data_IF_822546779238
#
_entry.id   IF_822546779238
#
_cell.length_a   1.000
_cell.length_b   1.000
_cell.length_c   1.000
_cell.angle_alpha   90.00
_cell.angle_beta   90.00
_cell.angle_gamma   90.00
#
_symmetry.space_group_name_H-M   'P 1'
#
loop_
_entity.id
_entity.type
_entity.pdbx_description
1 polymer ?
#
# COMPACT_ATOMS: atom_id res chain seq x y z
N UNK A 1 18.58 27.23 7.85
CA UNK A 1 17.92 26.21 6.61
C UNK A 1 16.27 26.68 6.02
N UNK A 2 16.80 27.93 4.41
CA UNK A 2 15.59 28.93 4.35
C UNK A 2 13.96 27.78 3.94
N UNK A 3 12.95 27.45 4.29
CA UNK A 3 12.00 26.84 3.98
C UNK A 3 11.57 27.37 2.29
N UNK A 4 12.22 26.31 1.62
CA UNK A 4 11.66 26.55 0.31
C UNK A 4 10.15 26.74 0.14
N UNK A 5 9.21 28.18 -0.01
CA UNK A 5 8.24 28.18 -0.44
C UNK A 5 7.37 27.19 -2.21
N UNK A 6 7.03 25.85 -1.73
CA UNK A 6 6.30 25.25 -2.65
C UNK A 6 5.38 26.14 -3.46
N UNK A 7 5.22 25.95 -4.72
CA UNK A 7 3.97 26.51 -5.77
C UNK A 7 2.75 25.95 -4.90
N UNK A 8 2.02 26.93 -4.67
CA UNK A 8 0.58 26.97 -4.47
C UNK A 8 -0.35 25.65 -5.20
N UNK A 9 -0.15 26.41 -6.68
CA UNK A 9 -0.65 25.77 -7.70
C UNK A 9 -0.66 24.12 -7.90
N UNK A 10 0.47 23.51 -7.57
CA UNK A 10 1.18 22.24 -7.70
C UNK A 10 0.48 21.76 -6.33
N UNK A 11 0.68 22.22 -5.10
CA UNK A 11 0.07 21.21 -4.27
C UNK A 11 -1.86 21.83 -4.41
N UNK A 12 -2.34 22.64 -4.93
CA UNK A 12 -4.05 22.55 -5.12
C UNK A 12 -4.11 21.37 -6.23
N UNK A 13 -3.42 21.28 -7.47
CA UNK A 13 -3.38 20.09 -7.87
C UNK A 13 -3.44 18.60 -7.32
N UNK A 14 -1.85 18.57 -7.11
CA UNK A 14 -2.04 17.27 -6.09
C UNK A 14 -3.26 17.01 -5.34
N UNK A 15 -4.04 17.69 -4.31
CA UNK A 15 -5.43 17.63 -3.64
C UNK A 15 -6.63 16.87 -4.74
N UNK A 16 -6.67 17.99 -5.65
CA UNK A 16 -7.53 17.53 -7.12
C UNK A 16 -7.19 16.04 -7.01
N UNK A 17 -6.54 15.72 -7.66
CA UNK A 17 -5.59 14.44 -8.37
C UNK A 17 -6.11 13.09 -7.27
N UNK A 18 -5.78 13.78 -5.99
CA UNK A 18 -5.44 12.84 -4.63
C UNK A 18 -7.28 12.50 -4.18
N UNK A 19 -8.25 13.88 -4.56
CA UNK A 19 -9.72 12.95 -4.22
C UNK A 19 -10.20 12.67 -5.12
N UNK A 20 -9.55 12.58 -6.34
CA UNK A 20 -10.20 11.59 -7.78
C UNK A 20 -9.91 10.05 -7.64
N UNK A 21 -8.36 9.93 -6.47
CA UNK A 21 -8.24 8.37 -6.18
C UNK A 21 -9.28 7.88 -5.43
N UNK A 22 -9.60 9.06 -4.57
CA UNK A 22 -11.15 8.10 -3.84
C UNK A 22 -11.99 7.44 -4.17
N UNK A 23 -12.39 7.79 -5.95
CA UNK A 23 -13.69 7.60 -5.87
C UNK A 23 -13.72 6.22 -7.44
N UNK A 24 -14.17 5.51 -7.29
CA UNK A 24 -14.73 4.13 -8.73
C UNK A 24 -15.14 4.69 -9.36
N UNK A 25 -16.24 5.55 -9.80
CA UNK A 25 -16.65 6.49 -10.74
C UNK A 25 -17.15 7.89 -10.94
N UNK A 26 -16.11 8.01 -10.60
CA UNK A 26 -15.72 9.40 -10.56
C UNK A 26 -16.33 10.35 -9.63
N UNK A 27 -16.55 11.82 -9.90
CA UNK A 27 -16.83 13.10 -8.94
C UNK A 27 -17.13 14.10 -9.52
N UNK A 28 -18.43 14.47 -9.33
CA UNK A 28 -18.66 15.53 -9.81
C UNK A 28 -18.31 17.30 -9.48
N UNK A 29 -18.21 18.13 -10.00
CA UNK A 29 -17.56 19.29 -9.65
C UNK A 29 -17.57 19.84 -8.16
N UNK A 30 -18.94 19.78 -7.46
CA UNK A 30 -19.31 20.25 -6.65
C UNK A 30 -19.37 19.76 -5.77
N UNK A 31 -19.24 17.95 -5.59
CA UNK A 31 -18.16 17.16 -4.84
C UNK A 31 -16.60 17.52 -4.63
N UNK A 32 -16.13 17.58 -5.75
CA UNK A 32 -14.32 17.43 -5.69
C UNK A 32 -14.20 19.16 -5.24
N UNK A 33 -14.80 20.13 -5.27
CA UNK A 33 -14.78 21.55 -4.77
C UNK A 33 -14.82 21.23 -3.05
N UNK A 34 -15.88 20.79 -2.96
CA UNK A 34 -16.36 20.41 -1.10
C UNK A 34 -14.67 19.62 -0.35
N UNK A 35 -15.02 18.81 -1.34
CA UNK A 35 -13.68 17.68 -0.60
C UNK A 35 -12.38 18.25 -0.88
N UNK A 36 -12.18 19.16 -1.73
CA UNK A 36 -10.95 20.08 -1.97
C UNK A 36 -10.72 21.33 -1.04
N UNK A 37 -11.42 21.66 -0.10
CA UNK A 37 -11.84 23.28 0.34
C UNK A 37 -12.18 24.52 -0.33
N UNK A 38 -12.44 24.37 -1.65
CA UNK A 38 -12.14 25.30 -2.94
C UNK A 38 -13.53 25.73 -3.26
N UNK A 39 -13.37 26.71 -3.60
CA UNK A 39 -14.63 27.28 -4.65
C UNK A 39 -15.02 26.98 -5.75
N UNK A 40 -16.07 26.58 -5.88
CA UNK A 40 -16.66 26.04 -7.72
C UNK A 40 -15.49 26.77 -8.66
N UNK A 41 -15.63 27.79 -8.67
CA UNK A 41 -15.11 28.28 -9.50
C UNK A 41 -13.42 28.14 -9.76
N UNK A 42 -12.59 28.21 -8.51
CA UNK A 42 -11.72 27.91 -8.85
C UNK A 42 -11.24 26.40 -9.39
N UNK A 43 -11.88 25.44 -8.48
CA UNK A 43 -12.14 23.62 -8.36
C UNK A 43 -11.75 23.72 -9.87
N UNK A 44 -13.23 24.62 -10.30
CA UNK A 44 -12.94 24.27 -12.35
C UNK A 44 -11.65 24.42 -12.86
N UNK A 45 -11.26 25.65 -12.48
CA UNK A 45 -9.78 26.06 -13.75
C UNK A 45 -9.25 25.10 -13.03
N UNK A 46 -8.81 24.82 -12.46
CA UNK A 46 -7.70 23.32 -12.08
C UNK A 46 -8.31 22.46 -12.62
N UNK A 47 -9.30 22.06 -12.46
CA UNK A 47 -9.52 20.94 -13.87
C UNK A 47 -9.45 20.63 -15.08
N UNK A 48 -9.85 21.80 -15.71
CA UNK A 48 -9.71 22.35 -16.75
C UNK A 48 -8.04 22.54 -17.08
N UNK A 49 -7.33 22.97 -16.04
CA UNK A 49 -5.90 22.72 -16.74
C UNK A 49 -5.36 21.13 -16.57
N UNK A 50 -5.52 20.92 -15.50
CA UNK A 50 -5.30 19.11 -15.60
C UNK A 50 -6.12 18.36 -16.21
N UNK A 51 -7.32 18.52 -16.96
CA UNK A 51 -8.02 17.81 -18.39
C UNK A 51 -6.84 18.49 -20.13
N UNK A 52 -6.78 19.41 -19.81
CA UNK A 52 -5.59 19.29 -21.05
C UNK A 52 -4.37 19.04 -20.47
N UNK A 53 -3.71 18.77 -19.62
CA UNK A 53 -2.27 18.15 -19.06
C UNK A 53 -2.93 16.46 -19.65
N UNK A 54 -3.99 15.93 -19.48
CA UNK A 54 -4.55 14.36 -19.50
C UNK A 54 -4.79 13.42 -18.46
N UNK A 55 -3.67 14.81 -17.60
CA UNK A 55 -4.26 14.00 -16.29
C UNK A 55 -5.18 13.97 -15.14
N UNK A 56 -6.76 14.43 -15.86
CA UNK A 56 -7.60 14.08 -15.38
C UNK A 56 -8.69 14.14 -16.78
N UNK A 57 -9.84 13.37 -16.77
CA UNK A 57 -11.00 13.11 -17.64
C UNK A 57 -12.33 13.44 -17.09
N UNK A 58 -13.02 13.88 -18.28
CA UNK A 58 -14.41 13.63 -17.30
C UNK A 58 -15.06 12.90 -18.54
N UNK A 59 -16.24 12.33 -17.40
CA UNK A 59 -17.14 11.13 -18.50
C UNK A 59 -18.08 12.56 -18.89
N UNK A 60 -18.46 11.93 -20.07
CA UNK A 60 -19.31 12.55 -21.16
C UNK A 60 -20.91 12.72 -20.80
N UNK A 61 -21.15 11.59 -20.65
CA UNK A 61 -22.74 11.45 -19.86
C UNK A 61 -23.24 12.23 -18.31
N UNK A 62 -22.10 12.07 -17.79
CA UNK A 62 -22.31 12.11 -16.21
C UNK A 62 -21.45 13.16 -15.86
N UNK A 63 -21.12 13.71 -16.73
CA UNK A 63 -19.83 14.87 -16.01
C UNK A 63 -19.16 14.77 -14.82
N UNK A 64 -19.17 13.83 -14.71
CA UNK A 64 -18.01 13.70 -13.14
C UNK A 64 -16.77 13.23 -14.06
N UNK A 65 -15.71 13.94 -13.02
CA UNK A 65 -14.06 13.95 -13.36
C UNK A 65 -13.48 12.64 -12.75
N UNK A 66 -12.79 12.01 -13.44
CA UNK A 66 -11.84 11.22 -13.22
C UNK A 66 -10.29 10.65 -13.24
N UNK A 67 -9.62 10.06 -12.91
CA UNK A 67 -7.90 10.19 -13.18
C UNK A 67 -8.15 10.06 -14.90
N UNK A 68 -6.89 10.64 -15.60
CA UNK A 68 -7.24 10.82 -16.94
C UNK A 68 -5.55 9.75 -17.23
N UNK A 69 -5.84 9.33 -18.43
CA UNK A 69 -4.58 8.06 -19.14
C UNK A 69 -3.33 8.93 -18.66
N UNK A 70 -3.15 10.09 -19.36
CA UNK A 70 -1.62 10.45 -18.43
C UNK A 70 -1.22 9.93 -16.80
N UNK A 71 -2.29 9.88 -15.63
CA UNK A 71 -1.89 9.52 -14.75
C UNK A 71 -1.49 7.86 -14.69
N UNK A 72 -1.49 7.12 -15.63
CA UNK A 72 -1.62 5.86 -16.14
C UNK A 72 0.29 5.72 -16.62
N UNK A 73 -0.11 6.51 -17.50
CA UNK A 73 1.46 6.13 -18.36
C UNK A 73 2.42 6.72 -16.94
N UNK A 74 2.52 7.87 -16.37
CA UNK A 74 3.27 8.35 -15.37
C UNK A 74 3.51 7.28 -14.49
N UNK A 75 2.40 6.47 -14.01
CA UNK A 75 2.94 4.94 -12.90
C UNK A 75 3.62 4.09 -13.72
N UNK A 76 3.36 3.80 -14.74
CA UNK A 76 3.77 2.82 -15.39
C UNK A 76 4.90 2.80 -15.85
N UNK A 77 5.64 4.23 -16.45
CA UNK A 77 6.76 5.17 -16.26
C UNK A 77 7.59 4.90 -15.20
N UNK A 78 7.16 4.89 -14.04
CA UNK A 78 7.61 5.36 -12.60
C UNK A 78 8.65 3.67 -12.46
N UNK A 79 7.06 2.91 -12.53
CA UNK A 79 7.31 0.81 -12.68
C UNK A 79 8.51 0.62 -13.18
N UNK A 80 8.59 1.43 -14.48
CA UNK A 80 9.35 0.87 -15.33
C UNK A 80 10.92 1.38 -15.15
N UNK A 81 11.39 2.64 -14.87
CA UNK A 81 12.55 2.77 -15.01
C UNK A 81 12.74 2.82 -13.53
N UNK A 82 12.41 2.40 -11.95
CA UNK A 82 12.64 2.24 -10.99
C UNK A 82 13.11 0.61 -11.01
N UNK A 83 14.50 0.36 -10.81
CA UNK A 83 15.56 -0.70 -9.81
C UNK A 83 14.76 -1.58 -9.59
N UNK A 84 14.32 -1.32 -8.15
CA UNK A 84 13.67 -1.74 -6.98
C UNK A 84 12.36 -2.43 -7.05
N UNK A 85 11.37 -1.27 -8.25
CA UNK A 85 10.09 -1.94 -8.41
C UNK A 85 10.09 -2.81 -9.26
N UNK A 86 10.70 -3.23 -10.28
CA UNK A 86 11.36 -4.07 -11.23
C UNK A 86 12.05 -5.52 -10.20
N UNK A 87 12.88 -5.11 -9.69
CA UNK A 87 13.62 -6.40 -9.19
C UNK A 87 12.39 -6.98 -7.98
N UNK A 88 11.72 -6.17 -7.22
CA UNK A 88 10.96 -6.65 -6.40
C UNK A 88 9.53 -7.60 -7.31
N UNK A 89 8.97 -7.02 -8.15
CA UNK A 89 7.89 -7.65 -8.95
C UNK A 89 8.45 -9.39 -9.51
N UNK A 90 10.08 -9.17 -10.09
CA UNK A 90 10.55 -10.22 -10.28
C UNK A 90 10.61 -11.66 -9.03
N UNK A 91 10.68 -10.94 -7.86
CA UNK A 91 10.58 -11.27 -6.69
C UNK A 91 9.53 -11.85 -6.60
N UNK A 92 8.38 -11.33 -6.41
CA UNK A 92 7.18 -11.43 -6.31
C UNK A 92 6.60 -12.66 -6.97
N UNK A 93 6.76 -12.79 -8.43
CA UNK A 93 7.16 -14.03 -9.81
C UNK A 93 7.23 -15.12 -9.40
N UNK A 94 8.79 -14.66 -8.73
CA UNK A 94 9.65 -16.25 -8.24
C UNK A 94 8.96 -17.01 -7.29
N UNK A 95 9.05 -15.88 -6.19
CA UNK A 95 8.07 -16.84 -5.13
C UNK A 95 6.88 -17.43 -5.59
N UNK A 96 5.64 -16.71 -6.33
CA UNK A 96 4.52 -17.59 -6.61
C UNK A 96 5.09 -19.04 -7.72
N UNK A 97 5.65 -18.88 -8.44
CA UNK A 97 6.44 -19.38 -8.85
C UNK A 97 6.27 -20.79 -8.21
N UNK A 98 7.91 -20.71 -7.19
CA UNK A 98 8.40 -21.66 -6.24
C UNK A 98 7.44 -22.15 -5.19
N UNK A 99 6.89 -21.50 -5.14
CA UNK A 99 5.22 -21.94 -3.89
C UNK A 99 4.01 -22.54 -3.79
N UNK A 100 4.07 -21.86 -5.43
CA UNK A 100 2.17 -22.33 -5.76
C UNK A 100 1.51 -21.04 -5.25
N UNK A 101 2.32 -20.22 -4.30
CA UNK A 101 0.66 -19.44 -3.64
C UNK A 101 1.02 -18.14 -4.19
N UNK A 102 0.25 -17.51 -4.13
CA UNK A 102 -0.45 -15.68 -4.43
C UNK A 102 0.53 -15.29 -3.83
N UNK A 103 1.18 -14.40 -4.50
CA UNK A 103 2.69 -13.12 -4.50
C UNK A 103 2.31 -11.94 -4.54
N UNK A 104 2.23 -10.65 -3.52
CA UNK A 104 1.84 -9.50 -4.06
C UNK A 104 2.87 -8.15 -3.60
N UNK A 105 3.02 -7.77 -4.26
CA UNK A 105 3.86 -6.27 -4.24
C UNK A 105 2.85 -5.19 -3.69
N UNK A 106 3.21 -4.65 -2.50
CA UNK A 106 2.31 -3.26 -1.65
C UNK A 106 3.60 -2.09 -1.93
N UNK A 107 2.92 -0.52 -1.89
CA UNK A 107 3.38 0.46 -1.67
C UNK A 107 2.40 1.00 -0.59
N UNK A 108 3.26 2.05 0.52
CA UNK A 108 2.19 3.08 0.83
C UNK A 108 1.20 3.74 0.60
N UNK A 109 0.44 4.23 0.37
CA UNK A 109 -0.31 5.29 0.09
C UNK A 109 -0.93 5.95 1.06
N UNK A 110 -2.43 7.18 0.64
CA UNK A 110 -2.69 8.08 1.43
C UNK A 110 -3.85 6.84 2.39
N UNK A 111 -4.35 6.16 1.93
CA UNK A 111 -5.38 5.09 2.44
C UNK A 111 -5.15 3.86 3.12
N UNK A 112 -3.36 3.74 3.46
CA UNK A 112 -2.73 2.83 3.80
C UNK A 112 -1.76 1.63 2.85
N UNK A 113 -1.24 0.41 3.36
CA UNK A 113 -1.16 -0.72 2.45
C UNK A 113 -1.75 -0.88 1.25
N UNK A 114 -0.91 -0.43 -0.11
CA UNK A 114 -2.11 -0.60 -0.89
C UNK A 114 -1.31 -1.74 -1.73
N UNK A 115 -1.98 -2.55 -2.59
CA UNK A 115 -1.18 -3.15 -3.52
C UNK A 115 -1.23 -2.83 -5.53
N UNK A 116 0.27 -2.94 -5.08
CA UNK A 116 0.60 -2.52 -7.01
C UNK A 116 0.80 -3.78 -7.98
N UNK A 117 1.26 -4.68 -7.17
CA UNK A 117 1.15 -6.45 -8.27
C UNK A 117 0.99 -7.31 -7.43
N UNK A 118 -0.01 -8.56 -8.62
CA UNK A 118 0.10 -9.66 -7.77
C UNK A 118 0.48 -10.57 -8.72
N UNK A 119 1.15 -11.67 -8.26
CA UNK A 119 1.71 -12.95 -8.77
C UNK A 119 0.47 -14.01 -8.43
N UNK A 120 -0.14 -14.54 -9.53
CA UNK A 120 -1.17 -15.45 -9.26
C UNK A 120 -0.98 -17.05 -8.82
N UNK A 121 -1.39 -17.34 -7.92
CA UNK A 121 -1.16 -18.37 -7.23
C UNK A 121 -1.64 -19.49 -8.61
N UNK A 122 -0.70 -20.73 -8.31
CA UNK A 122 -0.97 -21.45 -9.61
C UNK A 122 -2.35 -22.79 -9.29
N UNK A 123 -2.56 -22.78 -7.92
CA UNK A 123 -4.17 -23.36 -7.69
C UNK A 123 -4.71 -22.18 -7.00
N UNK A 124 -5.76 -21.68 -8.16
CA UNK A 124 -6.93 -20.45 -7.96
C UNK A 124 -7.37 -20.56 -6.22
N UNK A 125 -7.20 -19.14 -5.72
CA UNK A 125 -7.83 -19.36 -4.34
C UNK A 125 -8.73 -18.23 -5.22
N UNK A 126 -10.36 -18.37 -4.33
CA UNK A 126 -11.59 -17.52 -4.66
C UNK A 126 -11.00 -16.33 -3.73
N UNK A 127 -10.20 -15.48 -3.92
CA UNK A 127 -9.77 -14.24 -2.89
C UNK A 127 -10.07 -13.20 -4.17
N UNK A 128 -10.80 -12.54 -3.60
CA UNK A 128 -11.14 -10.72 -4.77
C UNK A 128 -9.83 -10.05 -4.25
N UNK A 129 -8.59 -10.41 -4.70
CA UNK A 129 -7.52 -9.42 -4.24
C UNK A 129 -6.98 -8.69 -5.95
N UNK A 130 -6.54 -7.74 -5.96
CA UNK A 130 -6.57 -6.83 -7.37
C UNK A 130 -5.79 -5.94 -6.70
N UNK A 131 -4.72 -5.70 -7.99
CA UNK A 131 -4.08 -4.17 -7.85
C UNK A 131 -4.81 -3.13 -7.66
N UNK A 132 -4.82 -2.04 -6.76
CA UNK A 132 -5.19 -1.18 -5.99
C UNK A 132 -6.16 -1.50 -4.40
N UNK A 133 -6.29 -2.67 -4.51
CA UNK A 133 -6.86 -3.17 -3.50
C UNK A 133 -6.06 -2.76 -2.24
N UNK A 134 -6.66 -2.02 -1.02
CA UNK A 134 -5.83 -1.14 0.58
C UNK A 134 -6.35 -2.54 1.28
N UNK A 135 -5.20 -2.89 2.29
CA UNK A 135 -5.23 -3.82 3.20
C UNK A 135 -5.32 -2.53 4.70
N UNK A 136 -5.86 -3.02 5.62
CA UNK A 136 -5.79 -2.44 7.12
C UNK A 136 -4.39 -2.80 7.23
N UNK A 137 -4.04 -1.45 8.17
CA UNK A 137 -2.66 -1.29 8.37
C UNK A 137 -2.45 -2.11 9.93
N UNK A 138 -3.47 -2.01 10.83
CA UNK A 138 -3.66 -2.87 11.73
C UNK A 138 -3.67 -4.13 11.93
N UNK A 139 -4.50 -5.14 10.77
CA UNK A 139 -5.47 -6.62 11.04
C UNK A 139 -4.39 -7.20 9.71
N UNK A 140 -3.31 -6.68 8.82
CA UNK A 140 -2.75 -7.71 7.99
C UNK A 140 -1.26 -7.86 8.50
N UNK A 141 -0.11 -8.99 7.49
CA UNK A 141 0.99 -8.81 7.74
C UNK A 141 1.30 -7.78 6.69
N UNK A 142 0.80 -7.29 5.92
CA UNK A 142 1.45 -6.04 4.49
C UNK A 142 1.56 -4.89 5.91
N UNK A 143 0.52 -4.88 6.53
CA UNK A 143 0.29 -3.78 7.50
C UNK A 143 1.22 -3.45 8.51
N UNK A 144 1.65 -4.39 9.28
CA UNK A 144 2.37 -4.41 10.37
C UNK A 144 4.20 -4.69 10.19
N UNK A 145 4.24 -4.99 8.67
CA UNK A 145 6.00 -4.70 8.14
C UNK A 145 5.86 -3.12 7.69
N UNK A 146 4.54 -2.07 6.96
CA UNK A 146 4.87 -0.76 7.04
C UNK A 146 4.76 -0.25 8.25
N UNK A 147 4.28 -0.35 9.52
CA UNK A 147 4.42 -0.02 10.78
C UNK A 147 5.54 -0.49 11.64
N UNK A 148 6.32 -1.90 11.13
CA UNK A 148 7.52 -2.01 11.23
C UNK A 148 8.97 -0.64 11.08
N UNK A 149 8.62 -0.48 9.65
CA UNK A 149 10.14 -0.13 9.16
C UNK A 149 9.68 1.12 8.38
N UNK A 150 7.91 1.48 8.45
CA UNK A 150 7.67 3.16 7.78
C UNK A 150 8.17 3.88 8.77
N UNK A 151 7.97 5.05 7.98
CA UNK A 151 8.38 6.14 7.98
C UNK A 151 7.35 6.86 9.95
N UNK A 152 7.77 7.80 10.10
CA UNK A 152 7.10 8.68 11.36
C UNK A 152 5.43 8.55 10.73
N UNK A 153 5.29 9.08 9.65
CA UNK A 153 3.86 9.52 9.17
C UNK A 153 3.58 8.11 9.08
N UNK A 154 3.63 7.17 8.57
CA UNK A 154 2.92 5.78 8.33
C UNK A 154 2.92 5.34 10.16
N UNK A 155 3.84 5.41 10.92
CA UNK A 155 2.94 5.20 12.44
C UNK A 155 1.95 6.07 12.80
N UNK A 156 2.22 7.56 12.47
CA UNK A 156 0.54 8.46 12.84
C UNK A 156 -0.36 7.96 12.10
N UNK A 157 -0.26 7.29 10.77
CA UNK A 157 -1.79 7.22 10.47
C UNK A 157 -2.01 5.72 11.12
N UNK A 158 -1.29 4.64 11.14
CA UNK A 158 -1.55 3.23 12.10
C UNK A 158 -1.99 3.43 13.26
N UNK A 159 -1.64 4.89 13.97
CA UNK A 159 -1.75 5.00 15.59
C UNK A 159 -3.21 5.42 15.40
N UNK A 160 -3.70 6.10 14.07
CA UNK A 160 -5.04 6.71 13.84
C UNK A 160 -6.11 6.00 13.40
N UNK A 161 -5.94 4.62 12.80
CA UNK A 161 -6.51 3.66 12.17
C UNK A 161 -6.89 2.61 13.58
N UNK A 162 -5.65 2.29 14.23
CA UNK A 162 -5.93 1.93 15.73
C UNK A 162 -6.98 2.42 16.55
N UNK A 163 -7.13 3.55 16.87
CA UNK A 163 -8.34 4.56 17.55
C UNK A 163 -9.40 4.56 16.96
N UNK A 164 -9.42 4.42 15.73
CA UNK A 164 -10.88 5.10 15.10
C UNK A 164 -11.53 3.36 15.18
N UNK A 165 -10.66 2.22 14.55
CA UNK A 165 -11.04 0.80 14.30
C UNK A 165 -11.95 -0.10 16.28
N UNK A 166 -11.08 0.76 17.20
CA UNK A 166 -11.58 0.50 18.91
C UNK A 166 -12.49 1.30 18.78
N UNK A 167 -13.58 1.38 18.51
CA UNK A 167 -14.90 1.93 19.19
C UNK A 167 -15.15 1.22 20.24
N UNK A 168 -14.49 0.16 21.03
CA UNK A 168 -14.50 -0.45 22.14
C UNK A 168 -14.24 0.48 23.33
N UNK A 169 -14.37 -0.11 25.09
CA UNK A 169 -14.91 0.63 25.63
C UNK A 169 -13.42 1.08 26.14
N UNK A 170 -12.54 2.45 26.79
CA UNK A 170 -11.28 2.71 26.93
C UNK A 170 -10.31 1.32 27.58
N UNK A 171 -10.38 0.47 28.48
CA UNK A 171 -9.33 -0.32 28.95
C UNK A 171 -8.88 -1.87 27.82
N UNK A 172 -10.23 -2.08 27.41
CA UNK A 172 -9.62 -3.19 26.04
C UNK A 172 -9.06 -2.50 24.61
N UNK A 173 -9.71 -1.20 24.56
CA UNK A 173 -8.75 -0.15 23.69
C UNK A 173 -7.06 -0.18 23.67
N UNK A 174 -7.04 0.23 24.87
CA UNK A 174 -5.23 0.40 25.54
C UNK A 174 -4.54 -0.96 25.46
N UNK A 175 -5.54 -1.95 25.74
CA UNK A 175 -4.87 -3.64 25.38
C UNK A 175 -4.53 -4.15 24.11
N UNK A 176 -5.59 -3.62 23.50
CA UNK A 176 -4.96 -3.85 22.31
C UNK A 176 -4.01 -3.19 21.51
N UNK A 177 -4.30 -1.38 21.86
CA UNK A 177 -3.59 -0.86 20.98
C UNK A 177 -1.73 -1.37 21.38
N UNK A 178 -1.46 -1.67 22.88
CA UNK A 178 -0.07 -1.93 23.25
C UNK A 178 -0.10 -3.35 22.51
N UNK A 179 -0.46 -4.54 22.75
CA UNK A 179 -0.61 -5.59 21.99
C UNK A 179 0.17 -5.50 20.23
N UNK A 180 -0.70 -4.17 20.00
CA UNK A 180 -0.37 -4.68 18.47
C UNK A 180 1.06 -3.89 18.34
N UNK A 181 1.37 -2.63 19.07
CA UNK A 181 3.06 -2.22 18.95
C UNK A 181 3.86 -3.29 19.37
N UNK A 182 3.52 -4.39 20.67
CA UNK A 182 4.43 -5.20 20.89
C UNK A 182 4.63 -5.97 19.71
N UNK A 183 3.56 -6.82 19.12
CA UNK A 183 3.80 -7.19 17.84
C UNK A 183 4.42 -6.70 17.14
N UNK A 184 4.51 -5.18 16.52
CA UNK A 184 5.04 -4.36 15.43
C UNK A 184 6.57 -4.57 16.04
N UNK A 185 7.37 -4.43 17.11
CA UNK A 185 8.53 -4.70 17.78
C UNK A 185 8.72 -6.57 17.36
N UNK A 186 8.12 -7.21 17.35
CA UNK A 186 8.32 -8.60 17.09
C UNK A 186 9.11 -9.07 15.47
N UNK A 187 7.78 -8.07 14.71
CA UNK A 187 8.08 -7.64 13.08
C UNK A 187 9.34 -7.60 13.21
N UNK A 188 9.78 -6.31 14.05
CA UNK A 188 11.32 -5.65 13.51
C UNK A 188 12.20 -6.17 14.36
N UNK A 189 11.33 -7.51 14.59
CA UNK A 189 13.11 -8.16 15.44
C UNK A 189 13.25 -8.92 14.48
N UNK A 190 12.15 -9.74 13.49
CA UNK A 190 12.27 -10.78 12.79
C UNK A 190 12.35 -10.59 11.21
N UNK A 191 12.20 -9.32 11.35
CA UNK A 191 12.18 -8.91 9.73
C UNK A 191 11.04 -9.09 8.86
N UNK A 192 9.85 -9.66 9.06
CA UNK A 192 9.08 -9.92 8.88
C UNK A 192 8.00 -10.53 9.46
N UNK A 193 6.77 -9.70 9.07
CA UNK A 193 5.26 -10.43 9.66
C UNK A 193 4.49 -11.41 8.65
N UNK A 194 3.83 -12.12 10.13
CA UNK A 194 3.35 -13.03 9.49
C UNK A 194 1.61 -13.06 10.32
N UNK A 195 0.54 -13.29 9.62
CA UNK A 195 -0.85 -13.26 10.16
C UNK A 195 -1.37 -15.06 9.64
N UNK A 196 -2.32 -15.44 10.38
CA UNK A 196 -3.00 -17.00 10.45
C UNK A 196 -4.57 -16.17 10.85
N UNK A 197 -5.28 -16.54 9.36
CA UNK A 197 -7.15 -16.24 9.38
C UNK A 197 -7.24 -14.76 9.60
N UNK A 198 -6.18 -13.87 9.11
CA UNK A 198 -6.44 -12.43 9.19
C UNK A 198 -5.69 -12.08 8.14
N UNK A 199 -6.45 -10.79 7.52
CA UNK A 199 -7.86 -10.24 7.76
C UNK A 199 -8.71 -10.92 7.40
N UNK A 200 -8.84 -11.97 6.35
CA UNK A 200 -9.22 -12.83 5.76
C UNK A 200 -9.00 -14.31 6.10
N UNK A 201 -10.68 -15.17 6.95
CA UNK A 201 -10.85 -15.89 7.08
C UNK A 201 -10.83 -16.89 6.89
N UNK A 202 -9.50 -18.12 7.29
CA UNK A 202 -9.19 -19.12 6.16
C UNK A 202 -8.15 -19.12 5.48
N UNK A 203 -7.31 -17.78 5.55
CA UNK A 203 -6.31 -17.19 4.95
C UNK A 203 -4.94 -16.49 5.08
N UNK A 204 -3.78 -17.27 5.51
CA UNK A 204 -2.92 -16.99 5.47
C UNK A 204 -1.83 -16.30 5.14
N UNK A 205 -1.09 -14.71 5.52
CA UNK A 205 0.22 -14.36 5.03
C UNK A 205 1.46 -14.14 5.83
N UNK A 206 2.61 -13.96 5.26
CA UNK A 206 3.69 -13.85 5.25
C UNK A 206 4.76 -12.71 4.62
N UNK A 207 4.87 -11.10 5.59
CA UNK A 207 5.45 -10.23 4.36
C UNK A 207 6.54 -9.75 5.26
N UNK A 208 7.37 -9.93 4.37
CA UNK A 208 8.84 -9.00 3.97
C UNK A 208 9.00 -7.46 3.50
N UNK A 209 9.63 -6.74 4.18
CA UNK A 209 10.50 -5.50 4.17
C UNK A 209 10.92 -5.48 3.07
N UNK A 210 10.94 -4.50 2.00
CA UNK A 210 11.79 -4.53 0.99
C UNK A 210 12.09 -2.97 0.83
N UNK A 211 13.68 -3.06 1.43
CA UNK A 211 14.26 -1.25 1.64
C UNK A 211 14.51 -0.73 0.32
N UNK A 212 14.90 0.40 0.41
CA UNK A 212 14.93 1.48 -0.64
C UNK A 212 16.46 2.03 0.13
N UNK A 213 17.02 2.92 -1.00
CA UNK A 213 18.24 3.75 -0.82
C UNK A 213 17.77 4.12 0.49
N UNK A 214 18.93 4.63 1.18
CA UNK A 214 19.11 5.07 2.71
C UNK A 214 18.17 4.41 3.76
N UNK A 215 17.82 3.06 3.59
CA UNK A 215 17.07 2.75 4.57
C UNK A 215 15.44 2.44 4.79
N UNK A 216 15.30 3.53 3.91
CA UNK A 216 13.38 3.59 3.97
C UNK A 216 12.88 2.08 3.22
N UNK A 217 11.52 2.40 3.56
CA UNK A 217 10.92 1.10 3.50
C UNK A 217 10.39 1.83 1.85
N UNK A 218 10.41 1.01 1.28
CA UNK A 218 9.68 1.16 -0.01
C UNK A 218 8.60 0.07 -0.45
N UNK A 219 8.61 -0.81 -0.76
CA UNK A 219 7.08 -1.67 -0.84
C UNK A 219 7.57 -3.01 0.01
N UNK A 220 6.45 -3.90 0.44
CA UNK A 220 6.46 -4.80 0.85
C UNK A 220 6.09 -5.57 -0.17
N UNK A 221 6.24 -7.41 0.34
CA UNK A 221 6.66 -8.81 -0.82
C UNK A 221 5.57 -9.31 0.63
N UNK A 222 4.52 -9.66 0.00
CA UNK A 222 3.34 -10.79 0.71
C UNK A 222 3.21 -12.04 0.45
N UNK A 223 3.64 -13.22 0.64
CA UNK A 223 3.14 -14.30 0.17
C UNK A 223 1.67 -14.56 0.97
N UNK A 224 0.67 -14.88 0.15
CA UNK A 224 -0.76 -15.64 0.88
C UNK A 224 -0.91 -16.37 0.29
N UNK A 225 -1.65 -17.71 1.13
CA UNK A 225 -1.99 -18.78 0.89
C UNK A 225 -3.59 -19.54 1.87
N UNK A 226 -4.03 -20.24 1.86
CA UNK A 226 -4.91 -20.91 3.03
C UNK A 226 -4.30 -21.36 3.84
N UNK A 227 -5.00 -21.05 5.03
CA UNK A 227 -4.46 -21.45 6.43
C UNK A 227 -3.98 -23.46 6.48
N UNK A 228 -4.26 -23.95 5.74
CA UNK A 228 -4.05 -25.62 6.00
C UNK A 228 -2.97 -25.69 4.65
N UNK A 229 -2.11 -24.93 4.42
CA UNK A 229 -1.13 -24.97 2.81
C UNK A 229 -0.23 -24.19 3.52
N UNK A 230 -0.24 -22.62 3.77
CA UNK A 230 0.56 -21.98 3.92
C UNK A 230 0.26 -21.80 5.19
N UNK A 231 1.30 -22.48 6.39
CA UNK A 231 1.96 -22.46 7.59
C UNK A 231 2.59 -21.35 8.15
N UNK A 232 2.47 -20.74 8.90
CA UNK A 232 2.66 -19.43 9.47
C UNK A 232 3.73 -19.54 10.24
N UNK A 233 3.65 -20.82 11.16
CA UNK A 233 4.79 -20.59 12.41
C UNK A 233 6.49 -21.03 12.62
N UNK A 234 6.93 -20.19 13.27
CA UNK A 234 8.21 -19.93 13.13
C UNK A 234 9.35 -21.04 12.25
N UNK A 235 8.81 -22.09 12.69
CA UNK A 235 10.08 -23.52 12.20
C UNK A 235 9.16 -24.11 10.37
N UNK A 236 8.27 -23.35 10.25
CA UNK A 236 7.53 -23.55 9.06
C UNK A 236 8.47 -23.27 7.93
N UNK A 237 8.20 -24.38 6.72
CA UNK A 237 8.89 -24.30 5.34
C UNK A 237 8.91 -22.75 4.43
N UNK A 238 7.81 -22.26 4.80
CA UNK A 238 7.39 -21.36 3.95
C UNK A 238 7.85 -19.84 4.55
N UNK A 239 7.78 -19.91 5.77
CA UNK A 239 8.43 -19.00 7.03
C UNK A 239 9.81 -18.54 7.00
N UNK A 240 10.88 -20.10 6.90
CA UNK A 240 12.20 -20.15 6.42
C UNK A 240 12.41 -19.48 4.86
N UNK A 241 11.56 -19.92 4.24
CA UNK A 241 12.20 -19.26 2.77
C UNK A 241 11.93 -17.56 2.63
N UNK A 242 10.91 -17.24 3.43
CA UNK A 242 10.83 -15.73 3.61
C UNK A 242 11.90 -15.14 4.36
N UNK A 243 12.55 -15.59 5.35
CA UNK A 243 13.81 -14.89 6.04
C UNK A 243 14.96 -15.29 4.89
N UNK A 244 15.25 -16.83 4.27
CA UNK A 244 16.22 -16.08 3.13
C UNK A 244 15.91 -15.43 2.17
N UNK A 245 15.13 -15.06 2.09
CA UNK A 245 14.56 -14.33 0.89
C UNK A 245 14.88 -12.92 1.36
N UNK A 246 14.61 -12.83 2.63
CA UNK A 246 14.65 -11.12 3.11
C UNK A 246 16.74 -10.80 3.35
N UNK A 247 17.02 -11.90 3.64
CA UNK A 247 19.15 -11.94 3.84
C UNK A 247 19.44 -11.42 2.77
N UNK A 248 18.99 -11.99 1.89
CA UNK A 248 19.22 -12.00 0.26
C UNK A 248 18.62 -10.67 -0.42
N UNK A 249 17.39 -9.86 -0.27
CA UNK A 249 17.19 -8.49 -0.51
C UNK A 249 18.01 -7.54 0.06
N UNK A 250 18.65 -7.66 1.63
CA UNK A 250 19.44 -6.79 2.02
C UNK A 250 21.00 -6.68 1.56
N UNK A 251 21.05 -7.24 0.66
CA UNK A 251 22.25 -7.30 -0.46
C UNK A 251 21.74 -6.00 -1.68
N UNK A 252 20.69 -6.11 -1.64
CA UNK A 252 20.68 -4.93 -2.99
C UNK A 252 19.93 -3.52 -2.38
N UNK A 253 20.43 -2.83 -1.54
CA UNK A 253 20.65 -1.73 -1.36
C UNK A 253 21.79 -1.23 -0.60
N UNK A 254 22.69 -2.55 -0.91
CA UNK A 254 24.39 -2.27 -0.81
C UNK A 254 25.01 -1.64 -1.69
N UNK A 255 24.01 -2.16 -3.46
CA UNK A 255 24.85 -2.19 -4.68
C UNK A 255 24.11 -0.87 -5.62
N UNK A 256 24.41 0.68 -5.02
CA UNK A 256 24.19 1.85 -5.49
C UNK A 256 25.11 3.09 -5.40
#
# INVERSE_FOLDING_TARGET
MTKSKGIQSIKVSGRILRALTETERGMPLSQLARQTGMPPGQCHSYVTSLKKSRLVSQDVDTGAYTLGPFALELGVAWLKHDSLANETVNLAKRLANDTGFMSLVSIWTHKGPTIVHVSEAVQPMALNIRQGTTFSSINSATGAVFAAFGSEVIKQFVTRELRDHLQFRQPDRLRYEKSFWDYVEVVKNDGMAATEGRPIPGVNAISIPIMGTQGTLSFACTLVGSVTELKVGPREKHRLLMAQVNEEIDSWGTVA
#
